data_IF_979564870777
#
_entry.id   IF_979564870777
#
_cell.length_a   1.000
_cell.length_b   1.000
_cell.length_c   1.000
_cell.angle_alpha   90.00
_cell.angle_beta   90.00
_cell.angle_gamma   90.00
#
_symmetry.space_group_name_H-M   'P 1'
#
loop_
_entity.id
_entity.type
_entity.pdbx_description
1 polymer ?
#
# COMPACT_ATOMS: atom_id res chain seq x y z
N UNK A 1 4.65 -0.55 -4.18
CA UNK A 1 4.71 -0.86 -5.53
C UNK A 1 3.65 0.12 -6.07
N UNK A 2 2.70 -0.11 -5.44
CA UNK A 2 1.84 0.78 -6.34
C UNK A 2 1.45 2.53 -6.11
N UNK A 3 1.55 2.42 -5.18
CA UNK A 3 2.39 4.05 -4.95
C UNK A 3 3.11 4.81 -5.36
N UNK A 4 4.20 4.44 -4.60
CA UNK A 4 5.97 5.62 -5.51
C UNK A 4 5.99 4.97 -6.18
N UNK A 5 6.35 3.70 -6.69
CA UNK A 5 6.61 3.11 -7.99
C UNK A 5 5.35 3.26 -8.98
N UNK A 6 3.91 2.99 -8.68
CA UNK A 6 2.83 2.95 -9.73
C UNK A 6 3.10 1.75 -10.56
N UNK A 7 3.39 0.86 -9.68
CA UNK A 7 3.36 -0.37 -10.45
C UNK A 7 1.67 -0.78 -9.96
N UNK A 8 0.64 -1.11 -10.93
CA UNK A 8 -0.43 -1.54 -10.86
C UNK A 8 -0.44 -2.91 -10.96
N UNK A 9 -1.96 -3.49 -10.55
CA UNK A 9 -2.32 -4.65 -10.60
C UNK A 9 -2.14 -5.48 -11.79
N UNK A 10 -2.20 -4.95 -12.64
CA UNK A 10 -2.19 -5.95 -14.13
C UNK A 10 -0.81 -5.96 -14.40
N UNK A 11 -0.30 -4.68 -14.39
CA UNK A 11 1.41 -4.62 -14.71
C UNK A 11 2.35 -5.69 -13.44
N UNK A 12 1.57 -5.96 -12.78
CA UNK A 12 2.40 -6.48 -11.56
C UNK A 12 2.14 -8.22 -11.77
N UNK A 13 0.61 -8.75 -12.60
CA UNK A 13 0.26 -9.66 -12.21
C UNK A 13 1.25 -10.54 -14.07
N UNK A 14 1.09 -9.51 -14.75
CA UNK A 14 1.85 -10.11 -16.12
C UNK A 14 3.38 -9.59 -15.26
N UNK A 15 4.12 -9.09 -14.89
CA UNK A 15 5.72 -9.60 -14.45
C UNK A 15 5.54 -10.80 -13.60
N UNK A 16 4.75 -10.69 -12.55
CA UNK A 16 4.80 -12.22 -12.02
C UNK A 16 4.59 -13.86 -12.81
N UNK A 17 3.71 -13.27 -13.96
CA UNK A 17 3.56 -14.71 -14.51
C UNK A 17 4.85 -14.51 -15.72
N UNK A 18 5.51 -13.37 -15.87
CA UNK A 18 6.63 -13.75 -16.36
C UNK A 18 7.96 -13.87 -15.92
N UNK A 19 7.62 -13.99 -14.80
CA UNK A 19 9.04 -14.45 -13.36
C UNK A 19 9.70 -12.70 -13.50
N UNK A 20 9.41 -11.75 -13.72
CA UNK A 20 10.34 -10.83 -14.27
C UNK A 20 9.08 -9.27 -12.93
N UNK A 21 9.26 -9.76 -12.08
CA UNK A 21 8.60 -8.74 -10.87
C UNK A 21 9.37 -7.98 -10.46
N UNK A 22 10.85 -8.83 -9.74
CA UNK A 22 12.46 -8.01 -9.30
C UNK A 22 12.77 -7.13 -10.16
N UNK A 23 13.06 -7.44 -11.62
CA UNK A 23 13.30 -6.48 -12.26
C UNK A 23 12.39 -5.61 -12.69
N UNK A 24 11.03 -5.64 -12.81
CA UNK A 24 10.08 -4.27 -12.98
C UNK A 24 10.14 -3.28 -11.85
N UNK A 25 10.53 -3.85 -10.47
CA UNK A 25 10.87 -3.13 -9.52
C UNK A 25 12.16 -1.81 -9.71
N UNK A 26 13.18 -2.71 -10.47
CA UNK A 26 14.17 -2.69 -10.19
C UNK A 26 14.62 -1.56 -11.59
N UNK A 27 13.89 -1.44 -12.37
CA UNK A 27 13.77 -0.78 -13.08
C UNK A 27 12.81 0.56 -13.04
N UNK A 28 12.17 0.14 -12.15
CA UNK A 28 11.27 1.43 -12.02
C UNK A 28 12.04 2.01 -11.20
N UNK A 29 12.81 1.75 -10.10
CA UNK A 29 13.27 2.19 -8.93
C UNK A 29 14.12 3.25 -9.90
N UNK A 30 15.07 2.96 -11.22
CA UNK A 30 16.00 3.63 -11.80
C UNK A 30 15.62 5.01 -12.46
N UNK A 31 13.99 4.72 -12.99
CA UNK A 31 13.56 5.73 -13.58
C UNK A 31 13.76 7.02 -12.83
N UNK A 32 13.99 8.51 -13.57
CA UNK A 32 14.06 9.34 -13.02
C UNK A 32 12.82 10.28 -12.56
N UNK A 33 11.54 9.56 -13.07
CA UNK A 33 10.02 9.94 -12.53
C UNK A 33 10.05 9.28 -11.01
N UNK A 34 10.38 8.03 -10.87
CA UNK A 34 10.14 7.35 -9.47
C UNK A 34 11.55 7.75 -8.41
N UNK A 35 13.00 7.75 -9.03
CA UNK A 35 13.68 7.83 -8.28
C UNK A 35 14.01 7.99 -6.74
N UNK A 36 13.52 9.85 -6.93
CA UNK A 36 13.23 10.63 -5.79
C UNK A 36 12.13 10.37 -5.04
N UNK A 37 11.19 9.47 -5.13
CA UNK A 37 10.42 9.26 -4.56
C UNK A 37 10.63 8.48 -3.15
N UNK A 38 9.99 8.42 -1.77
CA UNK A 38 10.10 8.29 -0.48
C UNK A 38 8.70 7.73 -0.17
N UNK A 39 8.70 6.66 0.57
CA UNK A 39 7.65 6.14 1.51
C UNK A 39 8.46 6.52 3.29
N UNK A 40 7.45 7.66 3.85
CA UNK A 40 7.68 7.96 5.05
C UNK A 40 7.10 7.78 5.86
N UNK A 41 7.77 6.58 6.96
CA UNK A 41 6.88 6.18 8.08
C UNK A 41 6.82 7.24 9.19
N UNK A 42 5.97 7.39 9.82
CA UNK A 42 6.33 8.15 11.17
C UNK A 42 5.18 7.32 12.51
N UNK A 43 5.93 7.24 13.38
CA UNK A 43 5.18 6.61 14.54
C UNK A 43 5.14 7.62 15.53
N UNK A 44 3.84 7.59 15.79
CA UNK A 44 3.67 8.34 17.24
C UNK A 44 3.09 7.79 18.43
N UNK A 45 3.77 7.85 19.76
CA UNK A 45 3.72 7.54 20.74
C UNK A 45 2.72 8.37 21.20
N UNK A 46 1.54 7.65 21.37
CA UNK A 46 0.44 7.86 22.43
C UNK A 46 0.34 7.21 23.97
N UNK A 47 0.94 7.98 25.17
CA UNK A 47 1.03 7.89 26.20
C UNK A 47 0.00 7.02 27.26
N UNK A 48 -0.84 8.13 26.51
CA UNK A 48 -2.58 8.15 27.47
C UNK A 48 -3.26 6.74 27.32
N UNK A 49 -3.44 6.74 26.05
CA UNK A 49 -3.85 5.27 25.47
C UNK A 49 -3.08 3.97 25.34
N UNK A 50 -2.33 4.62 25.70
CA UNK A 50 -1.06 3.18 25.53
C UNK A 50 -0.76 2.49 23.72
N UNK A 51 -0.62 3.43 23.23
CA UNK A 51 -0.70 2.81 21.68
C UNK A 51 0.45 3.66 20.82
N UNK A 52 0.49 3.19 19.73
CA UNK A 52 1.55 3.26 19.18
C UNK A 52 0.88 3.88 17.67
N UNK A 53 0.72 5.04 17.20
CA UNK A 53 0.28 4.84 15.87
C UNK A 53 0.94 5.55 14.59
N UNK A 54 0.96 4.59 13.81
CA UNK A 54 1.82 4.75 12.44
C UNK A 54 0.78 5.19 11.30
N UNK A 55 1.44 6.51 10.79
CA UNK A 55 0.93 6.89 9.73
C UNK A 55 1.86 6.72 8.41
N UNK A 56 1.89 5.93 7.62
CA UNK A 56 2.52 5.93 6.08
C UNK A 56 2.45 7.03 4.76
N UNK A 57 2.81 7.19 4.45
CA UNK A 57 2.84 8.13 3.78
C UNK A 57 3.61 8.07 2.39
N UNK A 58 3.01 7.33 0.93
CA UNK A 58 3.97 7.86 -0.01
C UNK A 58 3.70 9.04 -1.47
N UNK A 59 4.60 8.83 -1.96
CA UNK A 59 4.55 10.03 -2.84
C UNK A 59 4.62 9.87 -4.55
N UNK A 60 3.19 8.84 -4.74
CA UNK A 60 2.76 8.40 -6.13
C UNK A 60 1.77 8.88 -5.83
N UNK A 61 0.64 8.79 -7.14
CA UNK A 61 -0.70 9.27 -7.18
C UNK A 61 -1.81 9.00 -6.46
N UNK A 62 -1.51 7.50 -5.55
CA UNK A 62 -3.17 7.27 -5.02
C UNK A 62 -3.47 6.47 -5.88
N UNK A 63 -4.29 5.87 -5.14
CA UNK A 63 -5.06 4.34 -5.44
C UNK A 63 -6.64 4.49 -5.35
N UNK A 64 -7.10 3.51 -5.56
CA UNK A 64 -9.03 3.57 -5.43
C UNK A 64 -9.08 2.50 -4.20
N UNK A 65 -8.68 2.72 -3.20
CA UNK A 65 -8.58 2.24 -1.57
C UNK A 65 -10.19 1.61 -1.38
N UNK A 66 -10.84 2.10 -1.55
CA UNK A 66 -12.22 1.49 -1.30
C UNK A 66 -12.95 0.50 -2.18
N UNK A 67 -12.27 0.13 -3.19
CA UNK A 67 -12.30 -1.28 -3.45
C UNK A 67 -12.24 -2.25 -3.35
N UNK A 68 -10.96 -1.97 -2.67
CA UNK A 68 -10.36 -3.15 -1.63
C UNK A 68 -10.92 -3.47 -0.40
N UNK A 69 -12.03 -2.84 0.20
CA UNK A 69 -12.51 -3.18 1.19
C UNK A 69 -13.71 -4.05 0.96
N UNK A 70 -14.22 -4.24 -0.19
CA UNK A 70 -15.21 -4.92 -0.34
C UNK A 70 -14.91 -6.06 -1.24
N UNK A 71 -14.00 -6.04 -1.33
CA UNK A 71 -13.73 -7.50 -2.41
C UNK A 71 -14.54 -7.13 -3.83
N UNK A 72 -13.97 -6.12 -4.44
CA UNK A 72 -14.52 -5.44 -5.19
C UNK A 72 -14.31 -6.47 -6.90
N UNK A 73 -14.99 -6.14 -7.87
CA UNK A 73 -14.85 -6.84 -8.93
C UNK A 73 -13.38 -6.16 -9.62
N UNK A 74 -12.26 -5.98 -9.31
CA UNK A 74 -11.39 -5.57 -9.81
C UNK A 74 -10.64 -6.44 -10.38
N UNK A 75 -10.66 -6.31 -12.06
CA UNK A 75 -9.42 -6.97 -12.44
C UNK A 75 -8.86 -7.91 -11.93
N UNK A 76 -7.96 -7.51 -10.91
CA UNK A 76 -6.95 -7.86 -10.09
C UNK A 76 -8.03 -8.75 -9.34
N UNK A 77 -8.01 -9.77 -8.90
CA UNK A 77 -9.14 -10.69 -8.35
C UNK A 77 -8.42 -10.95 -7.13
N UNK A 78 -9.36 -10.68 -5.82
CA UNK A 78 -8.77 -11.23 -4.28
C UNK A 78 -8.34 -12.55 -4.60
N UNK A 79 -8.44 -13.37 -5.15
CA UNK A 79 -8.09 -15.05 -5.43
C UNK A 79 -6.58 -14.80 -5.25
N UNK A 80 -5.99 -14.11 -6.10
CA UNK A 80 -4.77 -13.35 -6.36
C UNK A 80 -3.62 -12.58 -5.24
N UNK A 81 -2.58 -12.48 -5.33
CA UNK A 81 -1.77 -11.84 -4.34
C UNK A 81 -2.10 -10.73 -4.47
N UNK A 82 -2.04 -10.25 -5.31
CA UNK A 82 -2.34 -8.86 -5.27
C UNK A 82 -3.82 -8.03 -4.59
N UNK A 83 -3.71 -7.21 -4.27
CA UNK A 83 -5.24 -6.80 -4.11
C UNK A 83 -6.21 -7.28 -2.15
N UNK A 84 -5.35 -8.28 -2.06
CA UNK A 84 -6.15 -8.60 -0.91
C UNK A 84 -5.50 -7.96 0.36
N UNK A 85 -3.79 -7.27 -0.05
CA UNK A 85 -3.48 -6.50 0.91
C UNK A 85 -3.92 -5.63 1.84
N UNK A 86 -5.04 -4.72 1.29
CA UNK A 86 -5.57 -3.29 2.15
C UNK A 86 -6.77 -4.40 3.00
N UNK A 87 -7.57 -5.00 2.18
CA UNK A 87 -8.65 -6.07 2.98
C UNK A 87 -7.95 -6.74 4.39
N UNK A 88 -6.56 -7.57 4.42
CA UNK A 88 -6.24 -8.13 5.22
C UNK A 88 -5.94 -7.19 6.17
N UNK A 89 -5.32 -5.87 5.80
CA UNK A 89 -4.58 -5.16 6.94
C UNK A 89 -5.52 -4.43 7.65
N UNK A 90 -6.95 -4.08 6.76
CA UNK A 90 -7.90 -3.51 7.69
C UNK A 90 -8.32 -4.95 8.69
N UNK A 91 -8.14 -6.24 8.22
CA UNK A 91 -9.00 -6.59 9.05
C UNK A 91 -7.88 -7.29 10.78
N UNK A 92 -6.45 -6.54 10.51
CA UNK A 92 -5.75 -6.80 11.78
C UNK A 92 -5.60 -5.24 12.07
N UNK A 93 -5.81 -4.29 11.80
CA UNK A 93 -5.64 -2.94 12.19
C UNK A 93 -7.30 -2.19 11.89
N UNK A 94 -7.79 -2.96 12.73
CA UNK A 94 -9.42 -2.14 12.25
C UNK A 94 -9.52 -1.09 12.48
N UNK A 95 -8.98 -0.27 12.83
CA UNK A 95 -8.89 1.85 12.89
C UNK A 95 -8.00 2.23 11.70
N UNK A 96 -7.52 1.50 10.86
CA UNK A 96 -6.62 1.38 9.53
C UNK A 96 -7.94 2.80 8.72
N UNK A 97 -7.11 3.46 8.10
CA UNK A 97 -7.58 4.35 7.54
C UNK A 97 -6.91 5.13 6.63
N UNK A 98 -7.09 5.32 5.04
CA UNK A 98 -6.48 5.84 4.23
C UNK A 98 -7.12 7.53 4.06
N UNK A 99 -5.86 8.86 3.43
CA UNK A 99 -6.76 9.42 3.26
C UNK A 99 -7.71 9.47 1.41
N UNK A 100 -8.01 10.35 1.31
CA UNK A 100 -8.62 10.58 0.00
C UNK A 100 -8.22 10.01 -1.04
N UNK A 101 -7.05 10.59 -1.16
CA UNK A 101 -6.15 9.68 -2.52
C UNK A 101 -5.58 8.46 -2.45
N UNK A 102 -5.82 7.69 -1.25
CA UNK A 102 -4.86 6.69 -1.43
C UNK A 102 -3.59 6.45 -0.98
N UNK A 103 -2.83 7.77 -0.58
CA UNK A 103 -1.37 8.33 -0.04
C UNK A 103 -0.75 8.00 0.77
N UNK A 104 -1.92 8.26 1.89
CA UNK A 104 -1.41 7.75 3.22
C UNK A 104 -1.98 7.00 4.01
N UNK A 105 -1.64 6.07 4.56
CA UNK A 105 -2.24 5.35 5.78
C UNK A 105 -2.25 5.40 7.30
N UNK A 106 -3.18 5.47 8.20
CA UNK A 106 -2.64 5.36 9.25
C UNK A 106 -3.11 4.20 9.90
N UNK A 107 -2.80 3.97 11.30
CA UNK A 107 -3.55 2.80 11.90
C UNK A 107 -2.71 2.62 13.68
N UNK A 108 -3.40 2.27 14.40
CA UNK A 108 -2.72 2.04 15.97
C UNK A 108 -2.42 0.81 15.85
N UNK A 109 -1.15 0.36 17.15
CA UNK A 109 -0.79 -0.75 17.72
C UNK A 109 -1.21 -0.72 19.04
N UNK A 110 -1.52 -1.61 19.55
CA UNK A 110 -1.80 -1.21 21.72
C UNK A 110 -0.40 -1.97 22.38
N UNK A 111 0.31 -1.32 22.68
CA UNK A 111 1.33 -1.53 23.64
C UNK A 111 0.54 -2.83 24.56
N UNK A 112 1.83 -3.83 24.96
CA UNK A 112 1.42 -4.83 25.80
C UNK A 112 1.40 -3.66 26.84
#
# INVERSE_FOLDING_TARGET
EHGSLEIFCQEKHEALSADQFESLIADRRRHPRFATRRVIVRALYDKIHRRIRYVITDQGNGFRWTSFLTRSDEPCDSREANGRGVFLAKAFFPDLTYNERGTEVSFSVPLP
#
